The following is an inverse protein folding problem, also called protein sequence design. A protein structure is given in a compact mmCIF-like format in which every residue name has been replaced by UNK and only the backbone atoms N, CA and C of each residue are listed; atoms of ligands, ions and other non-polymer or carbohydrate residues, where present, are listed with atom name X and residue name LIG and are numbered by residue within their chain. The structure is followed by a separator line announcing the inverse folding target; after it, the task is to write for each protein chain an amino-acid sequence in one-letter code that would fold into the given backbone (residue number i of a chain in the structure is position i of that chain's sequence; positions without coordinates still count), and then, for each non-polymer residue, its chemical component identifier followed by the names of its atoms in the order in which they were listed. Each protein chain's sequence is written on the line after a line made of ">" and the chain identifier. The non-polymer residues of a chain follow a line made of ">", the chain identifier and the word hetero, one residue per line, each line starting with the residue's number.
data_IF_933562425564
#
_entry.id   IF_933562425564
#
_cell.length_a   1.000
_cell.length_b   1.000
_cell.length_c   1.000
_cell.angle_alpha   90.00
_cell.angle_beta   90.00
_cell.angle_gamma   90.00
#
_symmetry.space_group_name_H-M   'P 1'
#
loop_
_entity.id
_entity.type
_entity.pdbx_description
1 polymer ?
#
# COMPACT_ATOMS: atom_id res chain seq x y z
N UNK A 1 -4.63 8.86 36.30
CA UNK A 1 -4.63 9.34 34.80
C UNK A 1 -4.05 8.57 34.08
N UNK A 2 -4.79 6.89 33.55
CA UNK A 2 -4.06 6.14 32.80
C UNK A 2 -4.49 6.84 31.31
N UNK A 3 -3.30 7.17 30.52
CA UNK A 3 -3.64 7.60 28.74
C UNK A 3 -3.87 6.13 28.09
N UNK A 4 -4.70 6.44 27.52
CA UNK A 4 -5.05 4.86 26.73
C UNK A 4 -3.83 4.96 25.31
N UNK A 5 -2.79 4.67 25.78
CA UNK A 5 -2.16 4.27 24.67
C UNK A 5 -3.03 3.08 23.70
N UNK A 6 -2.83 3.51 22.04
CA UNK A 6 -3.83 2.82 21.37
C UNK A 6 -2.39 1.20 21.61
N UNK A 7 -2.78 -0.13 21.64
CA UNK A 7 -2.44 -1.12 21.49
C UNK A 7 -2.09 -1.17 20.25
N UNK A 8 -1.76 -0.77 19.14
CA UNK A 8 -1.28 -0.82 17.59
C UNK A 8 0.15 0.68 17.28
N UNK A 9 0.75 -0.11 16.70
CA UNK A 9 2.02 0.73 16.10
C UNK A 9 1.37 2.20 15.93
N UNK A 10 2.12 3.25 16.50
CA UNK A 10 1.98 4.92 15.81
C UNK A 10 2.70 4.81 14.76
N UNK A 11 1.83 5.99 13.82
CA UNK A 11 2.49 6.58 12.79
C UNK A 11 3.75 7.48 13.16
N UNK A 12 4.71 7.55 13.20
CA UNK A 12 5.92 8.51 13.55
C UNK A 12 6.02 9.12 12.36
N UNK A 13 6.59 9.03 11.50
CA UNK A 13 6.74 10.54 9.93
C UNK A 13 5.37 10.39 9.10
N UNK A 14 4.67 10.94 9.20
CA UNK A 14 3.17 10.44 8.68
C UNK A 14 3.42 11.83 7.51
N UNK A 15 4.49 12.73 7.74
CA UNK A 15 4.94 14.02 6.40
C UNK A 15 5.60 13.71 5.01
N UNK A 16 6.74 12.39 5.66
CA UNK A 16 7.47 11.32 4.85
C UNK A 16 6.46 10.85 3.43
N UNK A 17 7.05 11.62 2.19
CA UNK A 17 6.64 11.37 0.75
C UNK A 17 7.45 10.48 0.27
N UNK A 18 6.68 9.87 -0.78
CA UNK A 18 7.03 8.62 -1.89
C UNK A 18 8.64 9.10 -2.28
N UNK A 19 8.55 10.44 -3.06
CA UNK A 19 9.42 11.11 -3.58
C UNK A 19 10.86 10.76 -2.77
N UNK A 20 10.71 10.84 -1.12
CA UNK A 20 11.64 11.22 0.08
C UNK A 20 12.68 9.94 0.15
N UNK A 21 11.64 8.84 -0.52
CA UNK A 21 12.24 7.61 0.00
C UNK A 21 13.14 7.09 -0.91
N UNK A 22 13.18 7.56 -2.04
CA UNK A 22 14.33 7.06 -3.04
C UNK A 22 15.19 6.84 -2.85
N UNK A 23 16.07 5.45 -3.07
CA UNK A 23 17.14 4.81 -3.24
C UNK A 23 18.62 5.80 -4.01
N UNK A 24 18.30 6.40 -4.95
CA UNK A 24 18.89 7.14 -6.09
C UNK A 24 18.12 8.14 -7.16
N UNK A 25 18.19 9.10 -7.17
CA UNK A 25 17.19 9.95 -8.50
C UNK A 25 17.16 8.77 -10.12
N UNK A 26 17.72 7.22 -9.81
CA UNK A 26 17.88 6.36 -11.12
C UNK A 26 17.47 4.65 -10.35
N UNK A 27 17.08 4.89 -9.16
CA UNK A 27 17.21 3.91 -8.02
C UNK A 27 15.89 2.44 -8.31
N UNK A 28 15.00 2.78 -9.27
CA UNK A 28 13.63 1.79 -9.50
C UNK A 28 14.43 0.46 -9.96
N UNK A 29 15.26 -0.30 -9.74
CA UNK A 29 15.84 -1.04 -9.59
C UNK A 29 15.09 -2.05 -9.04
N UNK A 30 14.35 -3.03 -8.81
CA UNK A 30 13.82 -4.45 -8.23
C UNK A 30 15.07 -5.53 -8.75
N UNK A 31 14.80 -5.53 -6.83
CA UNK A 31 15.61 -6.05 -6.25
C UNK A 31 14.58 -7.60 -5.27
N UNK A 32 15.00 -8.87 -4.85
CA UNK A 32 14.47 -9.66 -4.42
C UNK A 32 12.89 -10.43 -5.02
N UNK A 33 11.97 -11.24 -4.17
CA UNK A 33 10.98 -11.91 -4.66
C UNK A 33 10.52 -11.30 -6.07
N UNK A 34 9.74 -11.75 -6.95
CA UNK A 34 8.88 -10.98 -7.71
C UNK A 34 9.95 -9.10 -8.33
N UNK A 35 10.88 -9.58 -8.46
CA UNK A 35 11.77 -8.42 -8.89
C UNK A 35 11.48 -8.45 -10.82
N UNK A 36 11.38 -9.79 -11.20
CA UNK A 36 10.92 -10.05 -12.81
C UNK A 36 9.62 -9.12 -13.17
N UNK A 37 8.68 -9.18 -12.43
CA UNK A 37 7.32 -8.40 -12.80
C UNK A 37 7.18 -7.28 -11.69
N UNK A 38 7.42 -7.24 -11.33
CA UNK A 38 7.29 -5.69 -10.07
C UNK A 38 7.85 -4.50 -10.54
N UNK A 39 7.44 -3.43 -10.96
CA UNK A 39 7.75 -2.38 -11.17
C UNK A 39 8.36 -1.45 -9.57
N UNK A 40 9.60 -0.67 -9.91
CA UNK A 40 10.70 -0.52 -9.41
C UNK A 40 10.01 0.73 -8.21
N UNK A 41 8.37 1.34 -8.77
CA UNK A 41 7.63 2.18 -7.91
C UNK A 41 6.94 1.34 -6.77
N UNK A 42 6.96 0.07 -6.98
CA UNK A 42 6.17 -0.68 -5.63
C UNK A 42 7.49 -0.60 -4.58
N UNK A 43 8.84 -0.95 -5.12
CA UNK A 43 9.63 -0.88 -3.28
C UNK A 43 9.94 0.71 -3.29
N UNK A 44 9.52 1.75 -3.73
CA UNK A 44 9.83 2.65 -3.17
C UNK A 44 8.60 2.87 -1.85
N UNK A 45 6.92 2.65 -2.71
CA UNK A 45 6.07 2.47 -1.23
C UNK A 45 6.37 1.30 -0.59
N UNK A 46 7.15 0.52 -0.55
CA UNK A 46 7.78 -0.32 0.47
C UNK A 46 8.76 0.43 1.64
N UNK A 47 9.45 0.78 0.75
CA UNK A 47 10.51 1.84 1.38
C UNK A 47 9.78 3.04 2.87
N UNK A 48 8.72 3.73 1.91
CA UNK A 48 8.15 4.39 2.30
C UNK A 48 7.82 3.94 3.75
N UNK A 49 6.56 3.14 3.39
CA UNK A 49 5.59 2.46 4.93
C UNK A 49 6.62 1.98 6.04
N UNK A 50 7.95 1.45 5.54
CA UNK A 50 9.36 1.27 6.93
C UNK A 50 9.60 3.11 7.43
N UNK A 51 9.65 3.78 6.76
CA UNK A 51 10.08 5.26 7.03
C UNK A 51 9.28 5.76 8.19
N UNK A 52 7.82 5.59 7.56
CA UNK A 52 6.40 6.13 8.13
C UNK A 52 6.75 5.69 9.90
N UNK A 53 6.84 4.35 9.96
CA UNK A 53 6.79 3.55 11.32
C UNK A 53 7.79 3.56 11.60
N UNK A 54 9.41 4.26 11.67
CA UNK A 54 10.39 3.72 12.09
C UNK A 54 11.08 5.33 12.76
N UNK A 55 11.38 5.06 14.17
CA UNK A 55 11.63 6.52 14.61
C UNK A 55 13.01 7.54 13.71
N UNK A 56 13.77 6.83 13.73
CA UNK A 56 14.79 7.56 13.04
C UNK A 56 14.43 8.21 11.12
N UNK A 57 13.54 7.90 10.81
CA UNK A 57 13.01 7.80 9.68
C UNK A 57 13.21 6.92 8.69
N UNK A 58 14.23 5.38 9.08
CA UNK A 58 14.76 4.80 8.11
C UNK A 58 14.17 4.30 7.40
N UNK A 59 15.26 4.02 5.61
CA UNK A 59 14.37 3.90 4.47
C UNK A 59 15.13 2.56 4.05
N UNK A 60 14.21 1.41 4.32
CA UNK A 60 14.83 0.55 4.02
C UNK A 60 13.60 -0.98 3.48
N UNK A 61 13.90 -1.99 2.68
CA UNK A 61 12.78 -3.09 2.28
C UNK A 61 12.86 -4.10 3.46
N UNK A 62 12.07 -4.53 3.81
CA UNK A 62 11.99 -5.42 4.51
C UNK A 62 10.72 -7.28 4.53
N UNK A 63 10.47 -7.54 3.24
CA UNK A 63 9.39 -8.32 2.92
C UNK A 63 10.13 -9.67 3.59
N UNK A 64 9.03 -10.01 4.13
CA UNK A 64 8.93 -11.48 5.45
C UNK A 64 8.35 -12.57 4.63
N UNK A 65 7.37 -12.12 4.11
CA UNK A 65 6.53 -13.33 3.47
C UNK A 65 5.98 -12.76 2.00
N UNK A 66 5.66 -13.39 0.81
CA UNK A 66 5.37 -13.63 -0.32
C UNK A 66 3.78 -12.50 -0.15
N UNK A 67 3.47 -12.24 0.58
CA UNK A 67 2.29 -11.13 0.97
C UNK A 67 2.03 -10.29 2.30
N UNK A 68 3.68 -10.26 2.39
CA UNK A 68 4.15 -9.32 3.69
C UNK A 68 5.11 -8.53 3.38
N UNK A 69 5.16 -7.24 2.51
CA UNK A 69 5.94 -6.53 2.19
C UNK A 69 6.67 -5.26 3.50
N UNK A 70 6.08 -5.39 4.52
CA UNK A 70 6.49 -4.56 5.52
C UNK A 70 6.44 -5.48 7.09
N UNK A 71 7.04 -5.16 8.29
CA UNK A 71 6.78 -6.11 9.54
C UNK A 71 6.99 -4.64 10.44
N UNK A 72 6.12 -3.74 11.05
CA UNK A 72 5.89 -3.20 12.38
C UNK A 72 5.73 -3.65 13.58
N UNK A 73 6.87 -3.67 14.43
CA UNK A 73 6.90 -3.91 15.71
C UNK A 73 5.92 -3.43 16.46
N UNK A 74 4.57 -3.66 17.22
CA UNK A 74 4.16 -2.65 18.54
C UNK A 74 3.62 -3.89 19.57
N UNK A 75 2.84 -3.37 20.40
CA UNK A 75 2.06 -4.22 21.44
C UNK A 75 1.13 -5.45 20.27
N UNK A 76 0.32 -4.87 19.35
CA UNK A 76 -0.29 -5.65 18.52
C UNK A 76 1.06 -5.06 17.13
N UNK A 77 1.87 -6.25 16.45
CA UNK A 77 2.59 -5.67 15.26
C UNK A 77 1.53 -5.72 14.52
N UNK A 78 2.04 -5.16 13.22
CA UNK A 78 1.36 -5.14 11.39
C UNK A 78 1.95 -6.02 10.95
N UNK A 79 1.36 -6.55 9.84
CA UNK A 79 1.46 -7.09 9.00
C UNK A 79 1.56 -5.97 7.69
N UNK A 80 1.74 -5.96 7.22
CA UNK A 80 2.03 -4.68 5.59
C UNK A 80 1.95 -5.27 4.46
N UNK A 81 0.93 -5.18 3.73
CA UNK A 81 1.22 -5.39 2.49
C UNK A 81 0.75 -4.43 1.63
N UNK A 82 1.73 -4.08 0.82
CA UNK A 82 2.15 -2.18 0.14
C UNK A 82 1.16 -2.48 -1.32
N UNK A 83 0.66 -1.33 -1.65
CA UNK A 83 0.00 -1.72 -2.90
C UNK A 83 0.18 -0.47 -3.50
N UNK A 84 0.80 0.06 -4.44
CA UNK A 84 0.81 1.74 -5.23
C UNK A 84 0.48 1.50 -6.60
N UNK A 85 -0.02 2.68 -7.30
CA UNK A 85 -0.54 2.85 -8.48
C UNK A 85 -0.26 4.37 -8.89
N UNK A 86 -0.38 4.33 -10.10
CA UNK A 86 -0.59 6.07 -10.62
C UNK A 86 -1.83 6.62 -10.33
N UNK A 87 -1.90 7.74 -10.14
CA UNK A 87 -3.20 8.54 -10.16
C UNK A 87 -4.50 8.76 -11.38
N UNK A 88 -3.62 8.66 -12.85
CA UNK A 88 -4.17 8.31 -13.63
C UNK A 88 -3.08 7.67 -14.74
N UNK A 89 -3.38 6.69 -15.71
CA UNK A 89 -3.06 6.10 -17.14
C UNK A 89 -2.90 7.66 -17.47
N UNK A 90 -1.86 7.51 -18.72
CA UNK A 90 -1.97 8.21 -19.88
C UNK A 90 -3.32 7.92 -20.86
N UNK A 91 -3.82 9.06 -21.37
CA UNK A 91 -4.76 8.72 -22.06
C UNK A 91 -4.04 8.02 -23.59
N UNK A 92 -5.07 7.73 -24.51
CA UNK A 92 -4.65 7.39 -25.63
C UNK A 92 -4.69 8.69 -26.65
N UNK A 93 -4.60 9.89 -26.33
CA UNK A 93 -4.66 11.57 -26.78
C UNK A 93 -3.91 12.03 -26.01
N UNK A 94 -3.71 13.37 -26.24
CA UNK A 94 -3.36 14.50 -25.81
C UNK A 94 -4.32 15.39 -24.44
N UNK A 95 -5.98 14.99 -25.46
CA UNK A 95 -6.78 15.40 -24.59
C UNK A 95 -7.84 14.95 -23.87
N UNK A 96 -7.44 13.40 -23.39
CA UNK A 96 -8.53 12.94 -22.78
C UNK A 96 -7.66 12.35 -21.67
N UNK A 97 -8.49 12.73 -20.04
CA UNK A 97 -7.91 12.13 -19.03
C UNK A 97 -7.60 10.65 -19.07
N UNK A 98 -6.91 10.33 -19.07
CA UNK A 98 -6.80 8.95 -18.76
C UNK A 98 -7.78 8.41 -17.83
N UNK A 99 -7.87 6.85 -17.27
CA UNK A 99 -8.47 6.44 -16.78
C UNK A 99 -7.68 5.97 -14.95
N UNK A 100 -8.36 6.22 -13.78
CA UNK A 100 -7.54 5.84 -12.92
C UNK A 100 -6.73 5.05 -12.71
N UNK A 101 -5.63 5.07 -12.10
CA UNK A 101 -4.80 3.79 -11.76
C UNK A 101 -5.69 2.62 -10.89
N UNK A 102 -5.23 1.83 -11.03
CA UNK A 102 -5.92 0.37 -10.04
C UNK A 102 -4.78 -0.39 -9.30
N UNK A 103 -5.32 -0.45 -8.37
CA UNK A 103 -4.54 -1.54 -7.47
C UNK A 103 -4.96 -2.66 -7.80
N UNK A 104 -3.99 -3.57 -7.66
CA UNK A 104 -4.23 -5.45 -7.82
C UNK A 104 -3.97 -5.82 -6.68
N UNK A 105 -5.08 -6.70 -5.83
CA UNK A 105 -4.60 -7.25 -4.91
C UNK A 105 -4.88 -9.21 -5.57
N UNK A 106 -4.39 -9.83 -5.18
CA UNK A 106 -4.09 -11.12 -5.48
C UNK A 106 -5.21 -11.68 -3.87
N UNK A 107 -6.14 -12.62 -4.72
CA UNK A 107 -6.68 -13.32 -3.75
C UNK A 107 -6.07 -14.32 -2.79
N UNK A 108 -5.61 -14.82 -3.40
CA UNK A 108 -4.61 -15.77 -2.30
C UNK A 108 -3.31 -15.11 -0.86
N UNK A 109 -2.80 -14.04 -1.58
CA UNK A 109 -2.18 -12.93 -0.62
C UNK A 109 -3.31 -12.89 1.02
N UNK A 110 -4.51 -12.27 0.04
CA UNK A 110 -5.53 -11.49 0.34
C UNK A 110 -5.73 -12.50 1.91
N UNK A 111 -6.26 -13.77 1.62
CA UNK A 111 -6.89 -14.43 2.17
C UNK A 111 -5.65 -15.12 2.90
N UNK A 112 -4.49 -15.00 2.96
CA UNK A 112 -3.65 -15.61 3.75
C UNK A 112 -2.90 -14.42 4.81
N UNK A 113 -3.25 -12.86 4.39
CA UNK A 113 -3.22 -12.20 5.70
C UNK A 113 -4.00 -11.97 6.63
N UNK A 114 -5.53 -12.12 6.00
CA UNK A 114 -6.79 -12.68 6.91
C UNK A 114 -6.57 -13.21 7.57
N UNK A 115 -6.10 -14.73 7.57
CA UNK A 115 -6.03 -16.05 8.14
C UNK A 115 -4.83 -15.83 9.04
N UNK A 116 -3.78 -15.05 8.92
CA UNK A 116 -2.86 -15.26 10.05
C UNK A 116 -3.24 -14.24 11.02
N UNK A 117 -3.83 -13.22 10.82
CA UNK A 117 -4.42 -12.10 11.76
C UNK A 117 -5.28 -12.91 12.56
N UNK A 118 -6.53 -13.70 12.48
CA UNK A 118 -7.33 -14.94 12.93
C UNK A 118 -6.76 -15.30 13.90
N UNK A 119 -5.09 -16.08 13.73
CA UNK A 119 -4.67 -16.68 14.47
C UNK A 119 -3.73 -16.14 15.77
N UNK A 120 -3.46 -15.18 15.88
CA UNK A 120 -3.25 -14.09 16.34
C UNK A 120 -3.56 -12.71 17.34
N UNK A 121 -3.87 -12.70 18.91
CA UNK A 121 -4.66 -11.73 18.91
C UNK A 121 -3.14 -10.15 19.13
N UNK A 122 -2.29 -10.80 18.69
CA UNK A 122 -0.44 -9.65 19.06
C UNK A 122 -0.29 -9.81 17.84
N UNK A 123 -0.71 -9.84 16.87
CA UNK A 123 -0.82 -9.54 15.21
C UNK A 123 -1.92 -9.15 14.73
N UNK A 124 -2.11 -7.86 13.50
CA UNK A 124 -2.81 -7.42 12.40
C UNK A 124 -2.31 -7.56 11.12
N UNK A 125 -3.17 -7.90 10.26
CA UNK A 125 -2.87 -7.31 8.87
C UNK A 125 -3.37 -6.01 8.07
N UNK A 126 -2.47 -5.46 7.86
CA UNK A 126 -2.81 -3.99 7.13
C UNK A 126 -2.64 -3.82 5.64
N UNK A 127 -3.47 -2.94 5.39
CA UNK A 127 -2.87 -2.56 3.79
C UNK A 127 -2.28 -1.07 3.61
N UNK A 128 -1.20 -0.95 2.93
CA UNK A 128 -0.89 0.41 2.34
C UNK A 128 -1.05 1.18 1.58
N UNK A 129 -1.87 1.86 0.77
CA UNK A 129 -1.93 2.08 -0.30
C UNK A 129 -1.04 3.56 -0.28
N UNK A 130 -0.64 4.09 -1.36
CA UNK A 130 0.06 4.95 -2.38
C UNK A 130 -0.57 4.95 -3.47
N UNK A 131 -0.71 6.59 -3.66
CA UNK A 131 -1.30 6.60 -5.28
C UNK A 131 -0.08 8.19 -5.53
N UNK A 132 0.34 7.77 -6.73
CA UNK A 132 1.27 8.98 -7.06
C UNK A 132 1.21 9.32 -8.67
N UNK A 133 1.64 10.45 -8.78
CA UNK A 133 1.53 11.09 -10.13
C UNK A 133 3.11 10.60 -10.66
N UNK A 134 3.13 10.87 -12.16
CA UNK A 134 4.93 10.76 -12.67
C UNK A 134 4.95 12.18 -13.18
N UNK A 135 5.63 13.17 -12.79
CA UNK A 135 5.71 14.63 -13.42
C UNK A 135 7.56 14.78 -13.80
N UNK A 136 7.89 14.83 -15.07
CA UNK A 136 9.32 14.91 -15.46
C UNK A 136 9.97 13.72 -15.03
N UNK A 137 9.05 12.18 -15.20
CA UNK A 137 10.09 10.92 -14.74
C UNK A 137 10.03 10.76 -12.76
N UNK A 138 9.40 11.91 -12.55
CA UNK A 138 9.48 11.31 -10.85
C UNK A 138 8.04 11.19 -10.59
N UNK A 139 8.36 10.63 -9.78
CA UNK A 139 6.72 9.80 -8.79
C UNK A 139 6.81 10.70 -7.57
N UNK A 140 5.82 11.61 -7.50
CA UNK A 140 5.36 12.61 -6.48
C UNK A 140 4.07 11.78 -6.04
N UNK A 141 4.03 11.55 -4.40
CA UNK A 141 2.97 11.55 -4.05
C UNK A 141 1.84 11.77 -3.98
N UNK A 142 0.38 11.64 -4.76
CA UNK A 142 -0.89 12.33 -4.40
C UNK A 142 -1.30 12.07 -3.12
N UNK A 143 -0.80 10.90 -2.30
CA UNK A 143 -1.74 10.42 -1.61
C UNK A 143 -1.39 9.45 -0.73
N UNK A 144 -1.78 9.06 0.57
CA UNK A 144 -1.31 7.57 1.13
C UNK A 144 -2.38 7.21 2.69
N UNK A 145 -2.77 5.73 2.33
CA UNK A 145 -3.58 5.24 3.76
C UNK A 145 -3.20 4.02 4.05
N UNK A 146 -3.59 3.78 5.01
CA UNK A 146 -3.42 2.86 6.22
C UNK A 146 -4.61 2.37 6.40
N UNK A 147 -5.15 0.77 5.95
CA UNK A 147 -6.73 0.79 6.41
C UNK A 147 -6.28 -0.86 6.73
N UNK A 148 -7.16 -1.30 7.87
CA UNK A 148 -6.80 -2.74 8.18
C UNK A 148 -7.38 -3.95 7.03
N UNK A 149 -6.91 -5.05 7.10
CA UNK A 149 -6.83 -6.11 5.81
C UNK A 149 -8.64 -6.43 5.91
N UNK A 150 -9.43 -6.78 7.05
CA UNK A 150 -10.89 -7.16 7.23
C UNK A 150 -11.33 -5.97 6.34
N UNK A 151 -11.66 -4.11 6.97
CA UNK A 151 -11.70 -3.43 6.17
C UNK A 151 -12.03 -3.48 4.79
N UNK A 152 -10.87 -4.18 3.97
CA UNK A 152 -10.23 -3.67 3.08
C UNK A 152 -11.56 -5.25 2.55
N UNK A 153 -11.37 -6.28 2.75
CA UNK A 153 -12.12 -7.58 2.34
C UNK A 153 -13.45 -7.01 2.59
N UNK A 154 -14.14 -6.20 3.41
CA UNK A 154 -15.47 -5.98 3.66
C UNK A 154 -15.65 -5.07 2.04
N UNK A 155 -14.69 -4.79 1.67
CA UNK A 155 -15.34 -3.60 0.59
C UNK A 155 -14.42 -4.24 -0.95
N UNK A 156 -13.90 -5.19 -0.56
CA UNK A 156 -13.44 -6.40 -2.07
C UNK A 156 -14.35 -7.06 -2.21
N UNK A 157 -14.74 -6.88 -3.63
CA UNK A 157 -15.96 -7.49 -4.35
C UNK A 157 -15.49 -8.09 -5.68
N UNK A 158 -15.78 -8.99 -6.26
CA UNK A 158 -16.23 -9.73 -7.75
C UNK A 158 -14.60 -9.91 -8.30
N UNK A 159 -13.88 -11.18 -7.61
CA UNK A 159 -12.32 -11.67 -8.07
C UNK A 159 -12.33 -12.17 -9.43
N UNK A 160 -11.73 -11.46 -9.90
CA UNK A 160 -11.56 -12.41 -11.86
C UNK A 160 -10.43 -12.97 -11.60
N UNK A 161 -10.38 -14.12 -12.72
CA UNK A 161 -9.42 -15.09 -12.90
C UNK A 161 -8.61 -14.19 -13.79
N UNK A 162 -6.77 -14.24 -13.60
CA UNK A 162 -5.90 -13.53 -14.44
C UNK A 162 -4.66 -14.64 -14.41
N UNK A 163 -4.19 -14.86 -15.41
CA UNK A 163 -2.84 -15.75 -15.95
C UNK A 163 -1.81 -14.89 -15.53
N UNK A 164 -1.15 -15.11 -14.51
CA UNK A 164 -0.07 -14.41 -13.97
C UNK A 164 1.48 -15.24 -14.59
N UNK A 165 2.37 -14.36 -15.24
CA UNK A 165 3.65 -14.96 -15.75
C UNK A 165 4.55 -16.06 -15.11
N UNK A 166 4.23 -15.73 -13.63
CA UNK A 166 5.05 -16.36 -12.38
C UNK A 166 4.25 -17.52 -11.87
N UNK A 167 3.05 -16.86 -11.70
CA UNK A 167 2.31 -17.88 -10.68
C UNK A 167 1.22 -18.72 -11.09
N UNK A 168 1.15 -18.66 -12.44
CA UNK A 168 -0.25 -19.53 -13.14
C UNK A 168 -1.26 -18.14 -13.51
N UNK A 169 -2.29 -19.33 -13.72
CA UNK A 169 -4.22 -18.99 -13.05
C UNK A 169 -4.31 -18.51 -11.94
N UNK A 170 -4.45 -17.10 -11.48
CA UNK A 170 -4.43 -16.61 -9.91
C UNK A 170 -5.97 -15.62 -10.02
N UNK A 171 -7.19 -16.09 -8.86
CA UNK A 171 -8.01 -14.75 -8.53
C UNK A 171 -7.04 -13.45 -7.89
N UNK A 172 -7.56 -12.20 -8.59
CA UNK A 172 -7.22 -11.21 -8.51
C UNK A 172 -8.42 -10.10 -8.45
N UNK A 173 -8.01 -9.28 -8.01
CA UNK A 173 -8.85 -8.08 -8.01
C UNK A 173 -8.54 -6.45 -8.22
N UNK A 174 -8.68 -5.97 -9.59
CA UNK A 174 -7.96 -5.08 -9.74
C UNK A 174 -9.21 -4.07 -9.74
N UNK A 175 -9.05 -2.33 -8.28
CA UNK A 175 -10.16 -2.09 -8.11
C UNK A 175 -9.03 -0.27 -8.17
N UNK A 176 -10.18 0.55 -8.86
CA UNK A 176 -9.53 1.64 -9.03
C UNK A 176 -9.29 2.50 -7.83
N UNK A 177 -8.19 3.22 -7.26
CA UNK A 177 -8.00 4.05 -6.13
C UNK A 177 -9.02 5.05 -5.43
N UNK A 178 -9.82 5.47 -6.93
CA UNK A 178 -11.02 6.64 -6.62
C UNK A 178 -12.49 5.64 -5.87
N UNK A 179 -12.24 4.22 -6.54
CA UNK A 179 -13.48 3.67 -5.96
C UNK A 179 -13.03 2.68 -4.19
N UNK A 180 -12.18 2.49 -4.21
CA UNK A 180 -11.31 2.29 -2.90
C UNK A 180 -12.09 3.34 -1.99
N UNK A 181 -11.72 4.77 -2.20
CA UNK A 181 -11.47 5.35 -1.47
C UNK A 181 -13.04 6.04 -0.88
N UNK A 182 -13.63 5.70 -2.49
CA UNK A 182 -15.55 5.90 -1.61
C UNK A 182 -16.43 4.79 -0.86
N UNK A 183 -15.56 3.60 -1.30
CA UNK A 183 -15.98 2.18 -0.28
C UNK A 183 -15.61 2.50 1.06
N UNK A 184 -14.18 3.09 1.04
CA UNK A 184 -13.98 3.04 2.54
C UNK A 184 -14.13 4.32 3.12
N UNK A 185 -15.77 5.20 2.27
CA UNK A 185 -15.83 6.36 2.97
C UNK A 185 -15.19 7.67 3.12
N UNK A 186 -13.49 7.45 2.23
CA UNK A 186 -12.26 8.74 2.21
C UNK A 186 -12.53 9.54 1.36
N UNK A 187 -12.93 10.98 0.98
CA UNK A 187 -12.96 11.76 0.15
C UNK A 187 -11.50 12.07 -0.81
N UNK A 188 -11.50 12.19 -1.61
CA UNK A 188 -10.75 12.15 -2.38
C UNK A 188 -9.53 13.86 -1.72
N UNK A 189 -10.65 14.35 -1.66
CA UNK A 189 -9.61 15.83 -1.01
C UNK A 189 -9.45 15.28 0.42
N UNK A 190 -9.66 14.91 1.08
CA UNK A 190 -9.10 14.15 2.41
C UNK A 190 -7.60 13.64 2.47
N UNK A 191 -7.94 13.16 1.16
CA UNK A 191 -6.67 11.59 0.50
C UNK A 191 -5.68 12.25 0.14
N UNK A 192 -5.62 13.73 -0.38
CA UNK A 192 -4.89 14.91 -1.16
C UNK A 192 -4.47 15.89 -0.28
N UNK A 193 -5.04 16.14 0.78
CA UNK A 193 -4.65 17.39 1.94
C UNK A 193 -3.97 16.74 3.31
N UNK A 194 -4.19 15.39 3.38
CA UNK A 194 -3.92 14.97 4.63
C UNK A 194 -2.26 14.50 4.60
N UNK A 195 -1.49 14.11 5.24
CA UNK A 195 0.09 13.70 5.24
C UNK A 195 -0.19 12.09 5.25
N UNK A 196 -1.07 11.80 5.89
CA UNK A 196 -1.53 9.95 5.92
C UNK A 196 -2.95 9.96 6.02
N UNK A 197 -3.89 8.65 5.74
CA UNK A 197 -4.98 8.60 6.68
C UNK A 197 -4.62 7.66 6.91
N UNK A 198 -4.99 7.48 8.21
CA UNK A 198 -4.97 6.42 9.37
C UNK A 198 -6.26 5.56 9.62
N UNK A 199 -6.63 4.52 9.10
CA UNK A 199 -7.76 4.18 8.86
C UNK A 199 -8.06 2.47 10.16
N UNK A 200 -6.95 2.47 10.86
CA UNK A 200 -6.50 1.62 11.90
C UNK A 200 -6.93 1.97 13.15
N UNK A 201 -7.26 2.93 13.50
CA UNK A 201 -7.84 3.85 14.80
C UNK A 201 -8.98 4.31 14.57
N UNK A 202 -9.78 4.59 12.96
CA UNK A 202 -11.26 4.84 13.46
C UNK A 202 -12.54 4.26 13.63
#
# INVERSE_FOLDING_TARGET
>A
MTENCSPNPDVINPEMKLEDVRYKVNANTCDGYGRSTASGRGYNAERLVNAIFHESGRVFRASIEPYVDAYVPGEISYDVEVKSCVARYQGSSTSEPGRYGQFRIWKHHHDQLIAETTLSDSRTAIYFFVVYSVRYGIEEEVGKLLVPAEVVDDVLDNWSLEEHVTMGEQKTRQISWHLLLKRLGVSTDRFKSEDIIDLTNE
#
